data_IF_475535134491
#
_entry.id   IF_475535134491
#
_cell.length_a   1.000
_cell.length_b   1.000
_cell.length_c   1.000
_cell.angle_alpha   90.00
_cell.angle_beta   90.00
_cell.angle_gamma   90.00
#
_symmetry.space_group_name_H-M   'P 1'
#
loop_
_entity.id
_entity.type
_entity.pdbx_description
1 polymer ?
#
# COMPACT_ATOMS: atom_id res chain seq x y z
N UNK A 1 -34.43 -11.99 24.44
CA UNK A 1 -34.18 -13.23 25.04
C UNK A 1 -32.85 -13.24 24.10
N UNK A 2 -31.93 -13.32 25.07
CA UNK A 2 -30.17 -13.88 24.48
C UNK A 2 -30.24 -15.31 24.78
N UNK A 3 -30.04 -15.71 23.55
CA UNK A 3 -29.96 -17.50 23.37
C UNK A 3 -28.71 -18.42 23.75
N UNK A 4 -28.01 -17.37 23.17
CA UNK A 4 -26.42 -18.40 23.31
C UNK A 4 -25.47 -17.42 23.75
N UNK A 5 -24.52 -17.22 24.30
CA UNK A 5 -23.19 -16.24 24.58
C UNK A 5 -22.46 -16.08 23.65
N UNK A 6 -21.66 -15.08 22.99
CA UNK A 6 -21.01 -14.52 22.21
C UNK A 6 -20.04 -15.39 22.40
N UNK A 7 -19.24 -15.20 21.33
CA UNK A 7 -17.83 -16.56 21.46
C UNK A 7 -16.65 -15.78 22.09
N UNK A 8 -16.77 -14.63 21.74
CA UNK A 8 -15.88 -13.73 22.43
C UNK A 8 -16.12 -12.19 22.73
N UNK A 9 -15.92 -11.29 23.66
CA UNK A 9 -16.26 -9.40 23.89
C UNK A 9 -16.21 -9.16 22.08
N UNK A 10 -17.38 -8.30 22.29
CA UNK A 10 -17.48 -7.25 21.25
C UNK A 10 -16.52 -6.13 21.63
N UNK A 11 -17.17 -5.91 23.22
CA UNK A 11 -16.30 -4.91 24.25
C UNK A 11 -15.34 -4.61 23.99
N UNK A 12 -14.41 -4.23 24.34
CA UNK A 12 -13.17 -4.11 24.54
C UNK A 12 -12.85 -4.58 26.06
N UNK A 13 -11.99 -5.83 26.47
CA UNK A 13 -12.05 -6.44 27.76
C UNK A 13 -10.32 -5.61 28.13
N UNK A 14 -9.73 -5.60 29.22
CA UNK A 14 -8.72 -5.25 29.60
C UNK A 14 -8.10 -6.19 30.88
N UNK A 15 -6.57 -7.12 30.96
CA UNK A 15 -6.87 -7.25 32.09
C UNK A 15 -6.42 -6.34 33.12
N UNK A 16 -6.15 -6.81 34.53
CA UNK A 16 -6.06 -5.94 35.79
C UNK A 16 -4.63 -4.83 35.73
N UNK A 17 -3.61 -5.75 34.82
CA UNK A 17 -2.45 -4.98 34.34
C UNK A 17 -2.50 -3.87 32.99
N UNK A 18 -4.05 -3.17 32.94
CA UNK A 18 -4.28 -2.46 31.69
C UNK A 18 -4.12 -3.49 30.25
N UNK A 19 -3.12 -4.68 30.05
CA UNK A 19 -3.30 -5.12 29.18
C UNK A 19 -4.40 -5.75 28.50
N UNK A 20 -4.55 -4.88 26.81
CA UNK A 20 -6.11 -5.21 25.98
C UNK A 20 -6.01 -7.07 25.41
N UNK A 21 -7.29 -7.12 26.03
CA UNK A 21 -7.57 -8.93 25.59
C UNK A 21 -7.81 -9.04 24.02
N UNK A 22 -7.27 -9.14 23.56
CA UNK A 22 -7.33 -9.56 21.96
C UNK A 22 -7.89 -11.08 22.09
N UNK A 23 -9.32 -10.87 21.41
CA UNK A 23 -9.47 -12.45 21.14
C UNK A 23 -8.97 -13.19 20.08
N UNK A 24 -8.68 -14.72 19.64
CA UNK A 24 -7.92 -15.09 18.57
C UNK A 24 -8.29 -14.93 17.85
N UNK A 25 -7.37 -14.99 16.73
CA UNK A 25 -7.57 -14.72 15.14
C UNK A 25 -8.74 -15.39 14.36
N UNK A 26 -7.97 -16.84 14.22
CA UNK A 26 -9.40 -17.89 13.98
C UNK A 26 -10.61 -17.67 14.16
N UNK A 27 -11.02 -17.30 15.23
CA UNK A 27 -12.22 -17.38 16.50
C UNK A 27 -12.54 -16.17 15.83
N UNK A 28 -11.90 -14.80 15.57
CA UNK A 28 -12.38 -13.53 15.25
C UNK A 28 -12.45 -13.42 13.27
N UNK A 29 -11.85 -14.17 12.57
CA UNK A 29 -11.90 -14.40 11.27
C UNK A 29 -13.19 -15.69 11.09
N UNK A 30 -13.33 -16.82 12.01
CA UNK A 30 -14.54 -17.10 11.91
C UNK A 30 -16.33 -16.07 11.82
N UNK A 31 -15.82 -15.57 13.07
CA UNK A 31 -16.87 -15.02 13.62
C UNK A 31 -17.03 -13.84 13.15
N UNK A 32 -16.01 -13.32 11.82
CA UNK A 32 -16.05 -11.90 11.28
C UNK A 32 -16.69 -10.61 11.37
N UNK A 33 -18.00 -10.85 11.30
CA UNK A 33 -19.53 -10.05 11.75
C UNK A 33 -19.45 -9.26 13.49
N UNK A 34 -19.01 -10.51 13.99
CA UNK A 34 -18.86 -9.96 14.96
C UNK A 34 -17.66 -9.31 15.60
N UNK A 35 -16.29 -9.66 15.20
CA UNK A 35 -15.37 -8.73 15.24
C UNK A 35 -15.49 -7.46 14.35
N UNK A 36 -15.91 -7.34 13.24
CA UNK A 36 -16.31 -5.92 12.94
C UNK A 36 -17.09 -5.10 13.25
N UNK A 37 -18.06 -5.20 14.51
CA UNK A 37 -18.50 -4.94 15.48
C UNK A 37 -18.02 -4.03 16.31
N UNK A 38 -16.43 -4.64 16.96
CA UNK A 38 -15.55 -4.46 17.62
C UNK A 38 -14.80 -2.86 17.19
N UNK A 39 -14.66 -1.84 18.31
CA UNK A 39 -14.14 -0.47 17.67
C UNK A 39 -13.26 -0.38 17.13
N UNK A 40 -11.77 -0.96 17.73
CA UNK A 40 -10.82 -1.00 16.63
C UNK A 40 -11.19 -1.27 15.24
N UNK A 41 -11.63 -2.20 15.12
CA UNK A 41 -11.93 -2.43 13.98
C UNK A 41 -13.23 -1.89 12.81
N UNK A 42 -13.87 -1.10 13.03
CA UNK A 42 -14.95 -0.23 12.97
C UNK A 42 -14.36 1.39 12.56
N UNK A 43 -13.35 1.24 13.40
CA UNK A 43 -12.07 2.93 13.26
C UNK A 43 -12.01 2.44 12.17
N UNK A 44 -10.87 1.63 11.57
CA UNK A 44 -10.20 1.01 10.32
C UNK A 44 -10.98 1.40 9.66
N UNK A 45 -11.96 0.67 9.28
CA UNK A 45 -13.17 0.86 8.39
C UNK A 45 -13.46 2.04 7.60
N UNK A 46 -13.80 2.95 9.02
CA UNK A 46 -14.27 4.14 8.94
C UNK A 46 -12.69 5.15 8.29
N UNK A 47 -12.08 5.34 8.82
CA UNK A 47 -10.85 5.94 8.44
C UNK A 47 -10.42 5.34 6.79
N UNK A 48 -11.04 4.05 5.97
CA UNK A 48 -10.26 3.75 5.30
C UNK A 48 -11.35 4.34 3.87
N UNK A 49 -12.67 4.62 4.37
CA UNK A 49 -13.67 5.32 3.74
C UNK A 49 -13.61 6.79 3.62
N UNK A 50 -12.81 7.29 4.73
CA UNK A 50 -12.47 8.79 4.84
C UNK A 50 -11.70 9.22 3.84
N UNK A 51 -10.45 8.51 4.13
CA UNK A 51 -9.07 8.47 3.20
C UNK A 51 -9.44 8.24 1.89
N UNK A 52 -10.36 7.68 1.32
CA UNK A 52 -10.85 7.20 0.13
C UNK A 52 -11.83 8.38 -0.24
N UNK A 53 -12.55 9.44 0.25
CA UNK A 53 -13.03 10.30 0.20
C UNK A 53 -12.18 11.51 0.16
N UNK A 54 -11.24 11.39 1.02
CA UNK A 54 -10.53 12.94 0.72
C UNK A 54 -9.35 12.70 -0.57
N UNK A 55 -8.91 11.58 -1.00
CA UNK A 55 -8.62 11.64 -1.96
C UNK A 55 -9.16 11.87 -3.35
N UNK A 56 -10.48 11.43 -3.17
CA UNK A 56 -11.04 11.12 -4.31
C UNK A 56 -11.46 13.43 -4.67
N UNK A 57 -11.60 13.91 -3.00
CA UNK A 57 -12.09 15.74 -3.05
C UNK A 57 -10.47 16.26 -3.75
N UNK A 58 -9.86 15.74 -3.13
CA UNK A 58 -8.37 16.27 -3.81
C UNK A 58 -7.34 16.59 -5.21
N UNK A 59 -8.12 15.28 -5.41
CA UNK A 59 -7.89 15.14 -6.92
C UNK A 59 -8.84 15.38 -7.96
N UNK A 60 -10.44 15.11 -7.80
CA UNK A 60 -11.32 16.04 -7.85
C UNK A 60 -10.51 18.09 -8.51
N UNK A 61 -10.50 18.41 -7.07
CA UNK A 61 -9.83 19.77 -7.08
C UNK A 61 -8.77 20.05 -7.87
N UNK A 62 -7.76 18.97 -7.65
CA UNK A 62 -6.32 19.43 -9.00
C UNK A 62 -6.82 18.71 -10.39
N UNK A 63 -8.18 18.70 -11.10
CA UNK A 63 -8.52 18.70 -12.28
C UNK A 63 -8.43 17.28 -12.83
N UNK A 64 -8.20 16.25 -11.96
CA UNK A 64 -8.18 14.53 -12.00
C UNK A 64 -9.66 14.43 -12.45
N UNK A 65 -10.04 13.81 -13.83
CA UNK A 65 -11.21 12.50 -13.71
C UNK A 65 -11.11 11.67 -13.31
N UNK A 66 -12.02 11.10 -12.56
CA UNK A 66 -11.62 9.45 -11.87
C UNK A 66 -12.61 8.51 -13.08
N UNK A 67 -11.65 8.11 -13.33
CA UNK A 67 -12.46 6.71 -14.32
C UNK A 67 -12.22 5.56 -13.93
N UNK A 68 -13.60 4.36 -13.97
CA UNK A 68 -13.16 3.17 -13.98
C UNK A 68 -13.06 2.51 -15.42
N UNK A 69 -12.24 1.52 -15.09
CA UNK A 69 -11.63 0.38 -16.10
C UNK A 69 -12.54 -0.82 -15.98
N UNK A 70 -12.67 -1.87 -17.24
CA UNK A 70 -12.73 -2.83 -16.49
C UNK A 70 -11.79 -4.20 -16.05
N UNK A 71 -12.61 -4.82 -15.32
CA UNK A 71 -11.58 -5.91 -14.24
C UNK A 71 -11.87 -7.24 -15.40
N UNK A 72 -12.51 -7.53 -16.26
CA UNK A 72 -12.16 -8.19 -17.03
C UNK A 72 -11.14 -7.98 -17.93
N UNK A 73 -10.17 -8.25 -18.48
CA UNK A 73 -9.13 -7.80 -19.45
C UNK A 73 -8.57 -9.47 -19.42
N UNK A 74 -7.70 -8.94 -20.98
CA UNK A 74 -6.54 -9.57 -21.59
C UNK A 74 -5.51 -9.80 -20.57
N UNK A 75 -4.43 -10.55 -20.67
CA UNK A 75 -3.37 -10.89 -19.81
C UNK A 75 -2.14 -10.03 -20.04
N UNK A 76 -1.53 -9.33 -19.45
CA UNK A 76 -0.79 -8.63 -20.12
C UNK A 76 0.71 -8.98 -18.95
N UNK A 77 1.91 -8.81 -19.56
CA UNK A 77 3.02 -8.98 -18.56
C UNK A 77 2.92 -8.02 -18.06
N UNK A 78 2.87 -7.93 -16.70
CA UNK A 78 3.34 -6.49 -15.81
C UNK A 78 4.08 -6.85 -14.45
N UNK A 79 4.64 -8.48 -14.34
CA UNK A 79 5.56 -8.88 -13.57
C UNK A 79 5.35 -10.20 -12.49
N UNK A 80 3.91 -9.76 -11.95
CA UNK A 80 3.17 -11.03 -11.66
C UNK A 80 2.59 -12.10 -11.82
N UNK A 81 1.98 -13.37 -11.35
CA UNK A 81 1.25 -13.89 -11.64
C UNK A 81 -0.43 -13.57 -12.06
N UNK A 82 -0.85 -13.79 -13.28
CA UNK A 82 -2.38 -13.22 -13.67
C UNK A 82 -3.01 -14.26 -12.39
N UNK A 83 -4.34 -13.88 -11.91
CA UNK A 83 -5.37 -14.66 -11.47
C UNK A 83 -6.51 -14.67 -12.98
N UNK A 84 -6.80 -15.68 -13.20
CA UNK A 84 -7.56 -16.17 -14.78
C UNK A 84 -8.66 -16.89 -14.17
N UNK A 85 -9.85 -16.16 -15.01
CA UNK A 85 -10.82 -16.54 -15.31
C UNK A 85 -11.42 -17.15 -16.70
N UNK A 86 -11.97 -18.35 -16.36
CA UNK A 86 -12.52 -19.34 -17.55
C UNK A 86 -14.01 -18.42 -18.02
N UNK A 87 -13.43 -18.10 -19.20
CA UNK A 87 -14.51 -18.08 -20.36
C UNK A 87 -15.64 -18.81 -20.60
N UNK A 88 -16.81 -18.76 -19.94
CA UNK A 88 -17.59 -19.75 -20.33
C UNK A 88 -18.38 -19.89 -21.84
N UNK A 89 -18.14 -18.83 -22.76
CA UNK A 89 -18.60 -18.37 -23.67
C UNK A 89 -17.83 -19.12 -25.13
N UNK A 90 -16.30 -18.65 -24.43
CA UNK A 90 -15.78 -19.36 -25.71
C UNK A 90 -14.80 -20.55 -25.19
N UNK A 91 -14.51 -21.64 -25.09
CA UNK A 91 -14.33 -22.88 -24.21
C UNK A 91 -12.90 -22.95 -24.56
N UNK A 92 -11.60 -22.90 -23.74
CA UNK A 92 -10.46 -23.14 -23.64
C UNK A 92 -9.63 -21.83 -23.74
N UNK A 93 -10.33 -20.44 -23.27
CA UNK A 93 -10.05 -19.06 -23.32
C UNK A 93 -10.28 -18.43 -21.95
N UNK A 94 -9.38 -17.73 -21.67
CA UNK A 94 -9.85 -16.91 -20.25
C UNK A 94 -9.74 -15.29 -20.05
N UNK A 95 -10.56 -14.96 -19.27
CA UNK A 95 -9.93 -13.25 -18.78
C UNK A 95 -8.63 -13.74 -17.89
N UNK A 96 -8.12 -12.21 -17.37
CA UNK A 96 -7.35 -12.02 -16.94
C UNK A 96 -7.68 -10.60 -15.44
N UNK A 97 -8.00 -11.16 -14.33
CA UNK A 97 -7.94 -10.20 -13.33
C UNK A 97 -6.35 -8.84 -13.63
N UNK A 98 -7.09 -7.54 -13.42
CA UNK A 98 -5.64 -6.52 -13.32
C UNK A 98 -4.93 -6.58 -12.43
N UNK A 99 -3.70 -6.74 -12.95
CA UNK A 99 -2.82 -6.11 -11.97
C UNK A 99 -2.33 -4.85 -11.16
N UNK A 100 -2.65 -4.40 -12.15
CA UNK A 100 -2.95 -2.84 -12.48
C UNK A 100 -3.85 -1.89 -13.40
N UNK A 101 -4.66 -0.47 -13.33
CA UNK A 101 -5.33 -0.26 -14.68
C UNK A 101 -4.07 0.00 -15.70
N UNK A 102 -3.00 -0.55 -16.02
CA UNK A 102 -1.85 0.28 -16.35
C UNK A 102 -2.05 0.60 -18.09
N UNK A 103 -2.88 -0.50 -18.44
CA UNK A 103 -2.80 -0.50 -19.79
C UNK A 103 -3.94 0.71 -20.54
N UNK A 104 -5.42 0.42 -19.36
CA UNK A 104 -6.45 1.41 -20.04
C UNK A 104 -5.79 2.93 -19.51
N UNK A 105 -5.14 3.46 -18.29
CA UNK A 105 -4.86 4.68 -17.91
C UNK A 105 -4.00 5.05 -19.30
N UNK A 106 -3.15 4.58 -19.75
CA UNK A 106 -2.17 4.36 -21.24
C UNK A 106 -3.18 5.25 -22.24
N UNK A 107 -4.01 4.10 -22.38
CA UNK A 107 -5.31 4.74 -23.51
C UNK A 107 -6.13 5.69 -23.02
N UNK A 108 -5.95 6.45 -22.02
CA UNK A 108 -6.86 7.38 -21.70
C UNK A 108 -6.22 8.76 -21.77
N UNK A 109 -4.90 8.03 -21.86
CA UNK A 109 -3.52 9.51 -22.04
C UNK A 109 -3.95 9.86 -23.56
N UNK A 110 -3.71 8.78 -24.28
CA UNK A 110 -3.84 9.08 -25.60
C UNK A 110 -4.85 9.69 -26.26
N UNK A 111 -5.89 8.84 -25.74
CA UNK A 111 -7.18 9.31 -25.99
C UNK A 111 -7.02 10.74 -25.66
N UNK A 112 -6.99 11.94 -24.83
CA UNK A 112 -6.94 13.23 -24.18
C UNK A 112 -7.21 13.48 -22.94
N UNK A 113 -7.28 12.11 -22.14
CA UNK A 113 -8.13 12.49 -20.38
C UNK A 113 -6.76 12.71 -19.85
N UNK A 114 -6.10 14.00 -19.92
CA UNK A 114 -4.68 14.77 -19.46
C UNK A 114 -4.46 14.28 -18.00
N UNK A 115 -5.69 14.24 -17.27
CA UNK A 115 -5.68 13.59 -15.60
C UNK A 115 -6.37 12.81 -15.41
N UNK A 116 -5.91 11.48 -15.19
CA UNK A 116 -6.80 10.06 -14.72
C UNK A 116 -6.27 9.54 -13.20
N UNK A 117 -7.25 9.28 -12.45
CA UNK A 117 -7.30 8.40 -11.42
C UNK A 117 -8.30 7.63 -11.11
N UNK A 118 -8.34 6.71 -10.49
CA UNK A 118 -8.87 5.35 -9.79
C UNK A 118 -8.70 4.64 -8.43
N UNK A 119 -9.82 4.38 -7.87
CA UNK A 119 -9.30 3.98 -6.54
C UNK A 119 -9.69 2.60 -7.05
N UNK A 120 -8.35 1.98 -7.73
CA UNK A 120 -8.56 0.37 -8.24
C UNK A 120 -8.46 -0.76 -7.67
N UNK A 121 -8.89 -1.67 -7.75
CA UNK A 121 -8.97 -3.12 -7.30
C UNK A 121 -8.01 -3.78 -8.16
N UNK A 122 -6.57 -4.24 -7.46
CA UNK A 122 -5.48 -5.29 -8.06
C UNK A 122 -5.51 -5.98 -7.59
N UNK A 123 -5.08 -7.32 -8.43
CA UNK A 123 -5.24 -8.32 -8.22
C UNK A 123 -3.29 -9.05 -8.36
N UNK A 124 -2.92 -9.66 -7.62
CA UNK A 124 -1.40 -10.40 -8.07
C UNK A 124 -1.45 -11.45 -7.22
N UNK A 125 -1.21 -12.88 -8.16
CA UNK A 125 -0.94 -14.66 -7.96
C UNK A 125 0.64 -14.29 -7.40
N UNK A 126 0.81 -13.63 -6.49
CA UNK A 126 2.40 -13.48 -5.39
C UNK A 126 2.24 -14.13 -4.10
N UNK A 127 3.40 -14.60 -3.52
CA UNK A 127 3.45 -15.22 -2.26
C UNK A 127 3.11 -13.96 -1.22
N UNK A 128 2.29 -14.08 -0.28
CA UNK A 128 1.97 -13.09 0.54
C UNK A 128 3.65 -12.90 1.72
N UNK A 129 3.70 -11.70 1.67
CA UNK A 129 4.67 -11.21 2.58
C UNK A 129 4.44 -9.75 3.32
N UNK A 130 4.54 -9.74 4.93
CA UNK A 130 4.55 -9.00 5.23
C UNK A 130 2.88 -8.37 5.32
N UNK A 131 3.10 -7.07 4.71
CA UNK A 131 1.46 -6.21 4.23
C UNK A 131 1.38 -6.90 3.41
N UNK A 132 1.85 -7.39 1.93
CA UNK A 132 1.02 -7.96 1.07
C UNK A 132 0.07 -8.84 0.59
N UNK A 133 -1.20 -8.57 -0.29
CA UNK A 133 -2.32 -9.03 -0.25
C UNK A 133 -2.42 -9.73 -1.58
N UNK A 134 -3.37 -10.44 -1.97
CA UNK A 134 -3.32 -11.07 -3.41
C UNK A 134 -4.22 -9.95 -4.04
N UNK A 135 -5.25 -9.96 -3.20
CA UNK A 135 -6.11 -8.51 -3.78
C UNK A 135 -5.98 -7.43 -3.00
N UNK A 136 -5.84 -6.42 -3.60
CA UNK A 136 -5.30 -5.12 -2.83
C UNK A 136 -6.07 -4.05 -3.68
N UNK A 137 -6.26 -2.72 -2.94
CA UNK A 137 -6.58 -1.23 -3.69
C UNK A 137 -5.49 -0.61 -3.67
N UNK A 138 -5.75 0.10 -4.96
CA UNK A 138 -4.56 1.62 -5.37
C UNK A 138 -5.37 2.47 -5.42
N UNK A 139 -4.62 3.75 -5.16
CA UNK A 139 -4.58 4.91 -5.34
C UNK A 139 -3.88 5.43 -6.70
N UNK A 140 -4.74 4.78 -8.28
CA UNK A 140 -4.03 5.06 -9.08
C UNK A 140 -4.28 6.51 -9.98
N UNK A 141 -2.59 6.61 -10.56
CA UNK A 141 -2.86 8.26 -11.14
C UNK A 141 -2.40 8.46 -12.05
N UNK A 142 -2.24 8.88 -13.40
CA UNK A 142 -1.71 8.92 -14.64
C UNK A 142 -1.97 10.52 -14.86
N UNK A 143 -0.91 11.22 -15.18
CA UNK A 143 -0.88 12.22 -16.04
C UNK A 143 0.04 12.84 -17.15
N UNK A 144 -0.60 13.02 -18.60
CA UNK A 144 -0.01 13.92 -19.66
C UNK A 144 1.13 15.13 -19.72
N UNK A 145 1.74 15.28 -20.04
CA UNK A 145 2.58 16.33 -20.38
C UNK A 145 3.07 17.09 -19.22
N UNK A 146 3.60 15.76 -18.53
CA UNK A 146 3.50 16.48 -16.62
C UNK A 146 5.42 16.33 -16.75
N UNK A 147 6.03 16.64 -15.79
CA UNK A 147 7.45 16.39 -14.88
C UNK A 147 7.75 15.66 -14.01
N UNK A 148 8.32 15.08 -13.36
CA UNK A 148 8.75 13.84 -11.98
C UNK A 148 8.65 15.22 -10.91
N UNK A 149 8.56 16.38 -10.89
CA UNK A 149 8.62 17.42 -9.63
C UNK A 149 6.94 17.97 -9.96
N UNK A 150 6.35 17.78 -10.77
CA UNK A 150 4.83 17.91 -10.61
C UNK A 150 4.07 16.76 -10.06
N UNK A 151 4.48 15.75 -11.04
CA UNK A 151 4.05 14.17 -9.85
C UNK A 151 4.17 14.04 -8.50
N UNK A 152 5.19 14.63 -8.04
CA UNK A 152 6.44 14.31 -7.06
C UNK A 152 5.06 15.31 -5.61
N UNK A 153 5.09 16.74 -6.39
CA UNK A 153 4.20 17.67 -5.96
C UNK A 153 2.66 17.52 -5.92
N UNK A 154 1.74 16.99 -6.62
CA UNK A 154 0.96 16.46 -6.66
C UNK A 154 0.24 15.49 -5.38
N UNK A 155 1.13 14.31 -5.25
CA UNK A 155 1.28 13.33 -4.24
C UNK A 155 1.98 13.66 -3.05
N UNK A 156 2.60 14.50 -2.89
CA UNK A 156 2.77 15.24 -1.72
C UNK A 156 1.21 16.18 -0.99
N UNK A 157 0.75 17.08 -1.64
CA UNK A 157 -0.39 17.68 -1.41
C UNK A 157 -1.20 16.42 -1.36
N UNK A 158 -1.77 15.65 -2.21
CA UNK A 158 -2.46 14.58 -1.67
C UNK A 158 -2.56 13.81 -0.13
N UNK A 159 -1.13 13.81 -0.20
CA UNK A 159 -1.17 12.87 1.45
C UNK A 159 -0.99 13.97 2.43
N UNK A 160 -0.71 15.03 2.08
CA UNK A 160 -1.01 16.01 3.40
C UNK A 160 -2.96 16.65 3.50
N UNK A 161 -3.47 16.41 2.64
CA UNK A 161 -4.60 16.32 2.24
C UNK A 161 -5.28 15.70 3.01
N UNK A 162 -4.62 14.18 2.71
CA UNK A 162 -5.58 13.09 3.28
C UNK A 162 -4.95 12.65 4.89
N UNK A 163 -4.13 12.94 5.62
CA UNK A 163 -3.61 13.65 6.99
C UNK A 163 -4.05 14.46 7.38
N UNK A 164 -4.02 15.50 6.95
CA UNK A 164 -5.08 16.79 7.59
C UNK A 164 -6.50 16.00 7.74
N UNK A 165 -7.02 15.94 6.64
CA UNK A 165 -8.68 15.58 6.81
C UNK A 165 -8.92 14.43 7.71
N UNK A 166 -8.04 13.40 7.48
CA UNK A 166 -8.58 12.31 8.29
C UNK A 166 -8.20 11.92 9.88
N UNK A 167 -6.71 12.70 10.07
CA UNK A 167 -6.01 12.07 11.13
C UNK A 167 -5.80 13.75 12.28
N UNK A 168 -6.28 14.83 11.09
CA UNK A 168 -6.25 16.34 11.75
C UNK A 168 -4.54 16.06 12.04
N UNK A 169 -4.14 15.75 11.35
CA UNK A 169 -2.43 15.74 11.62
C UNK A 169 -1.55 16.71 10.63
N UNK A 170 -0.82 17.60 10.67
CA UNK A 170 0.17 17.88 9.17
C UNK A 170 0.97 17.58 8.81
N UNK A 171 1.43 17.44 7.82
CA UNK A 171 2.34 16.48 7.37
C UNK A 171 3.73 17.94 6.51
N UNK A 172 4.84 17.79 6.87
CA UNK A 172 5.92 19.09 6.35
C UNK A 172 4.80 19.56 5.07
N UNK A 173 5.69 20.62 4.42
CA UNK A 173 5.52 21.08 3.50
C UNK A 173 5.90 20.62 2.25
N UNK A 174 6.80 20.03 2.22
CA UNK A 174 7.85 19.33 1.22
C UNK A 174 8.44 17.85 1.88
N UNK A 175 8.23 17.22 1.52
CA UNK A 175 9.51 15.69 1.89
C UNK A 175 10.81 15.92 1.52
N UNK A 176 11.64 15.20 2.26
CA UNK A 176 12.79 14.88 2.38
C UNK A 176 13.23 14.37 0.69
N UNK A 177 14.02 14.79 0.29
CA UNK A 177 14.86 14.14 -1.10
C UNK A 177 15.92 13.16 -0.87
N UNK A 178 15.55 11.74 -0.93
CA UNK A 178 17.06 10.96 -0.74
C UNK A 178 17.77 10.65 -1.97
N UNK A 179 18.96 10.65 -2.53
CA UNK A 179 19.20 9.96 -3.69
C UNK A 179 19.30 8.39 -3.51
N UNK A 180 19.66 7.89 -4.35
CA UNK A 180 18.93 6.45 -4.70
C UNK A 180 20.52 5.96 -3.83
N UNK A 181 21.46 6.44 -3.94
CA UNK A 181 22.93 6.17 -3.55
C UNK A 181 22.90 6.11 -2.17
N UNK A 182 22.64 7.44 -1.75
CA UNK A 182 22.77 7.61 -0.41
C UNK A 182 21.65 6.55 0.33
N UNK A 183 20.48 6.28 -0.32
CA UNK A 183 19.83 5.63 0.75
C UNK A 183 19.97 3.99 1.01
N UNK A 184 20.79 3.85 -0.20
CA UNK A 184 21.41 2.13 -0.22
C UNK A 184 22.70 2.14 1.05
N UNK A 185 23.55 3.45 0.63
CA UNK A 185 25.28 3.56 1.77
C UNK A 185 24.43 3.48 3.09
N UNK A 186 24.05 4.36 3.19
CA UNK A 186 23.29 5.08 4.69
C UNK A 186 22.44 3.63 5.47
N UNK A 187 21.56 3.12 4.55
CA UNK A 187 20.33 2.41 5.27
C UNK A 187 19.68 0.86 4.87
N UNK A 188 20.65 0.76 3.44
CA UNK A 188 20.75 -0.89 2.80
C UNK A 188 19.04 -1.01 2.16
N UNK A 189 18.57 0.27 1.71
CA UNK A 189 17.07 -0.05 1.30
C UNK A 189 17.08 1.04 0.67
N UNK A 190 16.33 0.99 -0.89
CA UNK A 190 15.71 2.45 -1.10
C UNK A 190 14.01 3.26 -0.69
N UNK A 191 14.24 2.01 1.01
CA UNK A 191 12.91 2.69 1.58
C UNK A 191 13.05 3.20 3.14
N UNK A 192 14.17 3.69 3.26
CA UNK A 192 15.00 3.57 4.62
C UNK A 192 13.77 4.29 5.70
N UNK A 193 13.74 3.87 6.86
CA UNK A 193 12.84 4.30 7.73
C UNK A 193 13.46 5.39 8.59
N UNK A 194 13.12 6.62 8.34
CA UNK A 194 14.36 7.64 8.50
C UNK A 194 13.87 8.27 9.99
N UNK A 195 12.66 7.46 11.19
CA UNK A 195 12.84 7.89 12.33
C UNK A 195 13.45 7.10 13.12
N UNK A 196 15.11 6.72 12.39
CA UNK A 196 16.03 6.21 13.02
C UNK A 196 17.47 7.03 12.84
N UNK A 197 18.27 7.05 13.84
CA UNK A 197 19.42 7.72 13.44
C UNK A 197 20.73 6.96 13.35
N UNK A 198 20.42 5.27 12.46
CA UNK A 198 21.23 4.31 12.65
C UNK A 198 21.47 4.46 11.08
N UNK A 199 22.72 5.22 10.63
CA UNK A 199 23.27 5.14 9.46
C UNK A 199 24.32 4.30 9.42
N UNK A 200 24.21 3.26 8.29
CA UNK A 200 25.33 2.61 8.15
C UNK A 200 26.77 3.22 8.27
N UNK A 201 27.94 2.63 8.61
CA UNK A 201 28.83 3.33 8.59
C UNK A 201 30.25 2.34 7.78
N UNK A 202 31.08 2.88 6.87
CA UNK A 202 31.89 2.18 6.00
C UNK A 202 33.09 1.51 7.64
N UNK A 203 33.13 0.34 7.49
CA UNK A 203 33.88 -0.26 9.05
C UNK A 203 35.48 -1.16 8.05
N UNK A 204 35.60 -0.65 6.39
CA UNK A 204 36.52 -1.49 5.89
C UNK A 204 37.81 -1.07 6.76
N UNK A 205 37.95 -0.40 7.01
CA UNK A 205 39.48 -0.44 8.04
C UNK A 205 39.64 -1.24 9.21
N UNK A 206 38.78 -1.89 9.51
CA UNK A 206 38.37 -2.35 10.54
C UNK A 206 39.46 -4.10 10.20
N UNK A 207 38.93 -4.22 9.05
CA UNK A 207 39.47 -5.47 7.99
C UNK A 207 40.82 -5.68 8.71
N UNK A 208 41.55 -4.84 8.16
CA UNK A 208 43.05 -4.58 8.46
C UNK A 208 43.48 -4.77 9.83
N UNK A 209 42.59 -4.75 10.90
CA UNK A 209 42.58 -4.09 12.59
C UNK A 209 42.07 -5.81 13.15
N UNK A 210 41.33 -6.73 12.44
CA UNK A 210 40.97 -7.73 12.95
C UNK A 210 41.79 -9.44 12.65
N UNK A 211 41.49 -9.68 13.32
CA UNK A 211 42.50 -11.25 12.91
C UNK A 211 40.56 -12.56 12.92
N UNK A 212 39.68 -11.71 12.18
CA UNK A 212 38.15 -12.34 11.96
C UNK A 212 38.55 -12.34 10.79
N UNK A 213 38.85 -13.66 9.86
CA UNK A 213 38.83 -14.13 8.44
C UNK A 213 37.47 -13.48 7.79
N UNK A 214 36.36 -13.36 7.90
CA UNK A 214 35.09 -13.34 7.68
C UNK A 214 34.70 -11.77 7.15
N UNK A 215 35.40 -10.72 8.14
CA UNK A 215 35.56 -9.19 7.93
C UNK A 215 37.05 -8.85 6.67
N UNK A 216 38.24 -9.77 7.10
CA UNK A 216 39.05 -9.42 5.67
C UNK A 216 38.26 -10.01 4.07
N UNK A 217 37.43 -10.92 4.65
CA UNK A 217 36.96 -11.42 3.16
C UNK A 217 35.94 -10.75 2.31
N UNK A 218 35.38 -10.09 3.59
CA UNK A 218 33.97 -9.26 3.25
C UNK A 218 34.64 -7.42 2.68
N UNK A 219 35.86 -7.63 3.34
CA UNK A 219 36.58 -5.94 2.62
C UNK A 219 37.46 -6.34 1.50
N UNK A 220 37.37 -7.52 0.68
CA UNK A 220 38.38 -7.79 -0.74
C UNK A 220 37.37 -7.67 -1.75
N UNK A 221 36.02 -7.85 -1.91
CA UNK A 221 35.02 -7.76 -2.62
C UNK A 221 34.56 -6.05 -2.61
#
# INVERSE_FOLDING_TARGET
>A
TVSQELPFSIEEVRQKDGTLVIPNEDLRLKYRYLDLRRDPMQQNIILRSQVTFATREYLTEKGFLEIETPTFIKSTPEGARDYLVPSRVHPGKFYSLPQSPQLYKQLLMVSGFDKYFQIARCYRDEDARGDRQPEFTQIDMEMSFTNREEVLSTTEGMMQHIFKKTLNYELPAQFDRIAWEDAFDYYGSDKPDLRFELKMQDATFMADLADFNAFKAGAAN
#
